data_IF_451165065520
#
_entry.id   IF_451165065520
#
_cell.length_a   1.000
_cell.length_b   1.000
_cell.length_c   1.000
_cell.angle_alpha   90.00
_cell.angle_beta   90.00
_cell.angle_gamma   90.00
#
_symmetry.space_group_name_H-M   'P 1'
#
loop_
_entity.id
_entity.type
_entity.pdbx_description
1 polymer ?
#
# COMPACT_ATOMS: atom_id res chain seq x y z
N UNK A 1 -22.17 -6.85 6.97
CA UNK A 1 -22.09 -6.65 7.69
C UNK A 1 -20.26 -7.24 7.59
N UNK A 2 -18.77 -6.49 7.60
CA UNK A 2 -17.88 -6.73 7.35
C UNK A 2 -16.78 -6.62 8.22
N UNK A 3 -16.15 -7.21 9.34
CA UNK A 3 -15.72 -7.53 10.06
C UNK A 3 -14.51 -8.46 10.43
N UNK A 4 -13.41 -8.02 11.08
CA UNK A 4 -12.32 -8.35 11.65
C UNK A 4 -11.80 -8.41 13.07
N UNK A 5 -11.38 -9.62 13.58
CA UNK A 5 -11.32 -9.60 14.72
C UNK A 5 -9.74 -10.14 14.91
N UNK A 6 -8.69 -9.34 15.82
CA UNK A 6 -7.47 -9.67 15.72
C UNK A 6 -7.64 -10.14 17.10
N UNK A 7 -6.71 -11.00 17.31
CA UNK A 7 -6.26 -11.38 19.14
C UNK A 7 -4.61 -11.58 18.69
N UNK A 8 -4.43 -11.61 19.92
CA UNK A 8 -2.71 -11.52 20.22
C UNK A 8 -1.54 -11.73 19.33
N UNK A 9 -1.60 -10.75 18.44
CA UNK A 9 -1.20 -10.37 17.34
C UNK A 9 -0.58 -9.15 17.69
N UNK A 10 1.38 -9.29 17.77
CA UNK A 10 2.45 -7.66 17.32
C UNK A 10 1.49 -7.19 19.19
N UNK A 11 1.23 -6.03 18.99
CA UNK A 11 0.84 -5.28 20.38
C UNK A 11 -0.52 -5.23 20.58
N UNK A 12 -1.39 -6.33 19.53
CA UNK A 12 -3.09 -6.07 19.72
C UNK A 12 -3.00 -7.17 20.83
N UNK A 13 -3.84 -7.24 21.50
CA UNK A 13 -4.41 -7.98 22.82
C UNK A 13 -5.32 -8.36 21.69
N UNK A 14 -6.52 -7.36 21.85
CA UNK A 14 -7.63 -7.68 20.66
C UNK A 14 -7.85 -6.42 20.21
N UNK A 15 -8.70 -6.48 18.93
CA UNK A 15 -9.16 -5.56 18.24
C UNK A 15 -9.89 -6.12 17.65
N UNK A 16 -11.70 -5.58 17.76
CA UNK A 16 -12.12 -6.08 16.45
C UNK A 16 -12.76 -4.38 15.76
N UNK A 17 -12.77 -4.68 14.27
CA UNK A 17 -12.59 -3.62 13.22
C UNK A 17 -14.28 -3.87 12.66
N UNK A 18 -14.83 -2.88 11.94
CA UNK A 18 -15.69 -3.42 11.17
C UNK A 18 -15.39 -2.08 10.10
N UNK A 19 -14.95 -3.32 9.10
CA UNK A 19 -14.78 -2.08 7.52
C UNK A 19 -16.23 -1.30 7.25
N UNK A 20 -15.87 -0.12 7.04
CA UNK A 20 -16.93 1.08 6.75
C UNK A 20 -17.39 0.65 5.26
N UNK A 21 -18.95 0.60 4.81
CA UNK A 21 -19.66 -0.31 3.82
C UNK A 21 -18.86 1.14 2.77
N UNK A 22 -19.41 2.81 2.91
CA UNK A 22 -19.47 3.41 1.99
C UNK A 22 -17.59 4.26 1.74
N UNK A 23 -17.97 4.30 0.39
CA UNK A 23 -16.85 5.14 -0.38
C UNK A 23 -16.15 5.88 0.46
N UNK A 24 -14.70 6.32 0.29
CA UNK A 24 -14.15 7.52 0.91
C UNK A 24 -12.96 6.99 1.82
N UNK A 25 -12.32 8.28 2.25
CA UNK A 25 -11.16 8.17 3.22
C UNK A 25 -11.47 8.35 4.65
N UNK A 26 -10.82 7.08 4.96
CA UNK A 26 -10.47 6.75 6.66
C UNK A 26 -9.50 7.04 7.61
N UNK A 27 -9.38 7.54 8.03
CA UNK A 27 -7.77 8.07 9.17
C UNK A 27 -8.16 6.93 10.55
N UNK A 28 -6.79 6.55 9.95
CA UNK A 28 -6.91 5.50 11.00
C UNK A 28 -5.71 5.95 12.27
N UNK A 29 -6.31 6.29 13.42
CA UNK A 29 -5.84 7.35 14.29
C UNK A 29 -5.25 6.64 15.20
N UNK A 30 -4.06 6.66 16.53
CA UNK A 30 -3.25 5.96 17.33
C UNK A 30 -2.39 6.33 17.77
N UNK A 31 -1.79 5.96 19.02
CA UNK A 31 -0.08 6.11 19.24
C UNK A 31 0.65 5.11 18.66
N UNK A 32 2.14 5.81 18.46
CA UNK A 32 2.60 4.48 17.70
C UNK A 32 2.59 3.23 19.28
N UNK A 33 3.24 2.36 18.14
CA UNK A 33 3.06 1.28 18.73
C UNK A 33 1.60 0.72 19.28
N UNK A 34 0.52 1.07 19.10
CA UNK A 34 -1.10 1.06 18.95
C UNK A 34 -1.66 -0.12 17.69
N UNK A 35 -0.82 -0.38 16.84
CA UNK A 35 -1.16 -1.62 16.12
C UNK A 35 -1.82 -0.87 14.65
N UNK A 36 -1.72 -0.01 14.45
CA UNK A 36 -2.27 0.51 13.15
C UNK A 36 -1.63 -0.31 11.70
N UNK A 37 -0.40 -0.81 11.61
CA UNK A 37 0.18 -1.37 10.98
C UNK A 37 -0.50 -2.81 10.52
N UNK A 38 -0.44 -3.04 11.99
CA UNK A 38 -0.81 -4.72 11.90
C UNK A 38 -2.24 -4.96 11.56
N UNK A 39 -3.16 -3.82 11.83
CA UNK A 39 -4.58 -3.48 10.92
C UNK A 39 -4.12 -3.68 9.45
N UNK A 40 -3.50 -2.64 9.64
CA UNK A 40 -3.88 -2.24 7.78
C UNK A 40 -2.81 -4.00 7.01
N UNK A 41 -2.00 -4.63 7.96
CA UNK A 41 -1.40 -5.67 7.00
C UNK A 41 -2.71 -6.81 7.17
N UNK A 42 -3.57 -6.44 8.04
CA UNK A 42 -5.22 -7.67 8.23
C UNK A 42 -5.82 -7.11 7.34
N UNK A 43 -5.94 -6.10 6.53
CA UNK A 43 -6.88 -5.17 5.51
C UNK A 43 -6.16 -6.23 4.43
N UNK A 44 -4.90 -5.84 4.16
CA UNK A 44 -4.16 -6.92 3.15
C UNK A 44 -4.47 -8.02 2.87
N UNK A 45 -4.63 -8.68 3.64
CA UNK A 45 -4.55 -10.24 3.78
C UNK A 45 -6.27 -10.64 3.05
N UNK A 46 -6.83 -9.14 2.57
CA UNK A 46 -8.44 -9.99 2.47
C UNK A 46 -7.69 -10.09 0.78
N UNK A 47 -7.13 -9.45 0.18
CA UNK A 47 -6.47 -9.74 -1.52
C UNK A 47 -5.26 -9.86 -1.77
N UNK A 48 -4.36 -9.89 -0.94
CA UNK A 48 -2.87 -10.23 -0.97
C UNK A 48 -2.33 -12.02 0.09
N UNK A 49 -2.59 -12.77 -0.60
CA UNK A 49 -2.14 -14.22 0.27
C UNK A 49 -1.26 -14.08 0.97
N UNK A 50 -0.37 -13.50 0.84
CA UNK A 50 1.51 -13.64 1.52
C UNK A 50 1.40 -12.32 2.49
N UNK A 51 0.20 -11.61 2.75
CA UNK A 51 0.12 -10.19 3.42
C UNK A 51 1.11 -11.09 4.84
N UNK A 52 0.69 -11.96 5.62
CA UNK A 52 0.78 -12.43 6.66
C UNK A 52 2.19 -12.90 6.73
N UNK A 53 2.57 -13.96 5.83
CA UNK A 53 3.79 -14.53 5.52
C UNK A 53 5.01 -13.38 5.60
N UNK A 54 4.50 -12.23 4.69
CA UNK A 54 5.41 -11.17 4.66
C UNK A 54 5.60 -10.07 6.20
N UNK A 55 4.45 -9.93 6.64
CA UNK A 55 4.74 -8.95 7.84
C UNK A 55 4.17 -9.67 9.33
N UNK A 56 3.90 -11.32 9.62
CA UNK A 56 3.92 -11.99 10.70
C UNK A 56 4.83 -13.14 10.73
N UNK A 57 6.48 -12.52 10.11
CA UNK A 57 7.21 -13.57 10.20
C UNK A 57 7.78 -13.91 11.85
N UNK A 58 7.75 -15.35 12.07
CA UNK A 58 8.72 -15.64 13.86
C UNK A 58 9.88 -15.97 13.45
N UNK A 59 11.07 -14.99 14.44
CA UNK A 59 12.07 -15.74 13.92
C UNK A 59 12.42 -17.07 14.32
N UNK A 60 13.50 -17.53 13.23
CA UNK A 60 13.77 -18.93 13.20
C UNK A 60 14.74 -19.39 14.16
N UNK A 61 13.55 -19.51 15.41
CA UNK A 61 15.14 -19.86 16.21
C UNK A 61 14.61 -20.42 17.96
N UNK A 62 14.63 -20.83 18.40
CA UNK A 62 14.64 -21.22 19.61
C UNK A 62 14.35 -20.24 20.99
N UNK A 63 14.81 -18.54 20.79
CA UNK A 63 14.45 -18.01 21.75
C UNK A 63 13.12 -17.12 21.91
N UNK A 64 11.99 -18.23 21.58
CA UNK A 64 10.56 -17.29 21.57
C UNK A 64 10.13 -16.09 21.21
N UNK A 65 11.44 -15.49 20.45
CA UNK A 65 11.17 -13.53 19.84
C UNK A 65 10.16 -13.94 18.54
N UNK A 66 9.03 -13.14 18.89
CA UNK A 66 8.38 -12.77 17.56
C UNK A 66 7.05 -13.96 17.88
N UNK A 67 6.58 -14.93 18.58
CA UNK A 67 5.91 -15.77 18.44
C UNK A 67 4.23 -14.76 18.61
N UNK A 68 3.92 -16.31 17.34
CA UNK A 68 2.19 -15.76 16.92
C UNK A 68 1.58 -17.25 17.51
N UNK A 69 2.05 -17.97 18.64
CA UNK A 69 1.58 -19.33 18.79
C UNK A 69 0.03 -18.95 18.83
N UNK A 70 0.04 -17.72 19.98
CA UNK A 70 -1.89 -17.10 20.57
C UNK A 70 -2.26 -16.69 19.38
N UNK A 71 -2.16 -15.99 18.42
CA UNK A 71 -2.69 -15.14 17.62
C UNK A 71 -3.92 -15.90 16.85
N UNK A 72 -4.50 -15.46 16.35
CA UNK A 72 -5.86 -15.66 15.90
C UNK A 72 -6.16 -13.97 15.10
N UNK A 73 -6.51 -14.32 13.57
CA UNK A 73 -7.24 -13.47 13.19
C UNK A 73 -8.07 -13.97 11.92
N UNK A 74 -9.72 -13.36 12.95
CA UNK A 74 -11.10 -13.55 12.04
C UNK A 74 -11.70 -12.71 10.99
N UNK A 75 -11.97 -13.45 9.92
CA UNK A 75 -12.55 -12.30 9.06
C UNK A 75 -14.58 -12.83 8.98
N UNK A 76 -15.04 -12.36 9.66
CA UNK A 76 -16.31 -12.08 9.37
C UNK A 76 -17.11 -11.63 8.32
N UNK A 77 -18.21 -12.21 7.82
CA UNK A 77 -19.53 -11.66 7.20
C UNK A 77 -20.48 -12.17 6.99
N UNK A 78 -22.04 -11.79 6.59
CA UNK A 78 -22.64 -12.53 6.99
C UNK A 78 -22.73 -13.63 6.54
N UNK A 79 -22.00 -13.93 5.21
CA UNK A 79 -21.70 -15.64 4.59
C UNK A 79 -20.72 -16.19 4.99
N UNK A 80 -19.74 -16.06 5.31
CA UNK A 80 -18.59 -16.55 5.86
C UNK A 80 -18.11 -16.04 7.19
N UNK A 81 -17.01 -16.92 7.86
CA UNK A 81 -16.55 -16.89 9.09
C UNK A 81 -15.27 -17.46 8.59
N UNK A 82 -14.42 -17.09 8.40
CA UNK A 82 -12.33 -17.77 8.34
C UNK A 82 -11.54 -17.17 9.16
N UNK A 83 -11.02 -18.18 9.79
CA UNK A 83 -9.66 -17.81 10.84
C UNK A 83 -8.71 -18.27 10.68
N UNK A 84 -7.66 -17.32 10.59
CA UNK A 84 -6.52 -18.10 10.26
C UNK A 84 -5.65 -17.76 11.97
N UNK A 85 -4.50 -18.87 11.88
CA UNK A 85 -4.08 -18.97 13.26
C UNK A 85 -2.76 -19.66 12.80
N UNK A 86 -1.46 -18.76 13.19
CA UNK A 86 -0.06 -19.15 13.01
C UNK A 86 0.15 -21.08 13.68
N UNK A 87 0.61 -21.77 12.90
CA UNK A 87 1.35 -22.91 12.71
C UNK A 87 2.91 -22.61 13.40
N UNK A 88 3.04 -24.00 13.74
CA UNK A 88 5.18 -23.87 13.68
C UNK A 88 5.21 -23.15 12.38
N UNK A 89 5.19 -23.10 10.65
CA UNK A 89 5.84 -22.73 9.76
C UNK A 89 5.12 -21.65 9.35
N UNK A 90 3.28 -22.05 8.81
CA UNK A 90 3.07 -21.26 8.30
C UNK A 90 1.46 -20.65 8.80
N UNK A 91 0.89 -19.68 8.28
CA UNK A 91 -0.75 -19.63 8.83
C UNK A 91 -1.27 -20.24 8.28
N UNK A 92 -2.07 -20.83 9.10
CA UNK A 92 -3.57 -21.81 8.17
C UNK A 92 -4.62 -21.36 8.46
N UNK A 93 -6.18 -21.43 7.56
CA UNK A 93 -7.00 -20.90 7.71
C UNK A 93 -8.26 -21.68 8.23
N UNK A 94 -9.11 -22.03 8.86
CA UNK A 94 -10.21 -22.66 9.18
C UNK A 94 -11.81 -21.94 8.68
N UNK A 95 -12.47 -22.72 8.28
CA UNK A 95 -12.48 -23.79 7.35
C UNK A 95 -11.25 -24.24 6.41
N UNK A 96 -10.34 -24.94 6.51
CA UNK A 96 -9.42 -25.10 5.23
C UNK A 96 -10.29 -24.93 3.87
N UNK A 97 -10.43 -23.96 3.03
CA UNK A 97 -10.61 -23.29 1.94
C UNK A 97 -9.27 -22.85 1.19
N UNK A 98 -9.50 -22.37 -0.24
CA UNK A 98 -9.41 -21.23 -0.71
C UNK A 98 -9.59 -19.70 -0.10
N UNK A 99 -8.99 -19.40 0.50
CA UNK A 99 -9.62 -18.51 1.22
C UNK A 99 -9.07 -17.11 0.78
N UNK A 100 -8.87 -16.77 -0.26
CA UNK A 100 -8.41 -15.54 -0.75
C UNK A 100 -9.27 -15.04 -1.93
N UNK A 101 -9.37 -16.37 -2.83
CA UNK A 101 -11.24 -16.04 -3.37
C UNK A 101 -12.28 -15.55 -2.91
N UNK A 102 -12.33 -16.56 -1.45
CA UNK A 102 -13.33 -15.88 -0.90
C UNK A 102 -13.08 -14.78 -0.21
N UNK A 103 -12.46 -14.41 0.76
CA UNK A 103 -12.86 -13.05 1.22
C UNK A 103 -12.56 -12.16 0.50
N UNK A 104 -11.73 -12.18 -1.17
CA UNK A 104 -12.37 -10.93 -2.41
C UNK A 104 -13.67 -10.53 -2.21
N UNK A 105 -14.19 -11.86 -2.35
CA UNK A 105 -16.00 -11.73 -3.31
C UNK A 105 -16.43 -11.39 -1.88
N UNK A 106 -16.08 -11.83 -0.52
CA UNK A 106 -16.76 -11.51 0.35
C UNK A 106 -17.01 -10.03 0.91
N UNK A 107 -15.41 -9.38 1.25
CA UNK A 107 -15.44 -8.14 1.15
C UNK A 107 -15.61 -7.13 0.04
N UNK A 108 -15.88 -7.73 -1.13
CA UNK A 108 -16.18 -7.22 -1.95
C UNK A 108 -14.79 -6.41 -2.57
N UNK A 109 -13.59 -6.07 -2.35
CA UNK A 109 -12.52 -5.78 -3.13
C UNK A 109 -11.56 -6.71 -4.15
N UNK A 110 -11.45 -6.17 -5.03
CA UNK A 110 -10.65 -6.70 -6.27
C UNK A 110 -9.29 -6.89 -5.51
N UNK A 111 -8.79 -5.63 -5.25
CA UNK A 111 -7.10 -5.56 -5.13
C UNK A 111 -7.14 -4.67 -3.60
N UNK A 112 -6.03 -5.21 -2.90
CA UNK A 112 -5.39 -4.15 -1.80
C UNK A 112 -4.15 -3.98 -2.28
N UNK A 113 -3.84 -2.56 -1.93
CA UNK A 113 -2.71 -1.39 -2.39
C UNK A 113 -2.03 -1.29 -1.24
N UNK A 114 -1.08 -1.87 -0.66
CA UNK A 114 -0.70 -1.58 0.88
C UNK A 114 0.55 -0.49 -0.02
N UNK A 115 1.07 0.96 0.40
CA UNK A 115 1.80 1.63 0.18
C UNK A 115 2.29 1.90 1.52
N UNK A 116 3.59 1.60 1.86
CA UNK A 116 4.25 2.27 3.34
C UNK A 116 5.22 3.33 2.87
N UNK A 117 5.62 4.33 3.96
CA UNK A 117 6.03 5.40 3.95
C UNK A 117 7.94 5.37 3.70
N UNK A 118 8.16 4.06 3.36
CA UNK A 118 9.25 3.54 3.16
C UNK A 118 9.98 2.97 2.01
N UNK A 119 9.29 4.06 0.54
CA UNK A 119 9.72 4.13 -0.78
C UNK A 119 11.27 4.10 -0.93
N UNK A 120 11.05 2.46 -1.04
CA UNK A 120 13.08 2.09 -1.64
C UNK A 120 12.92 2.64 -2.94
N UNK A 121 14.16 3.49 -2.73
CA UNK A 121 14.55 4.06 -4.02
C UNK A 121 15.00 2.70 -5.24
N UNK A 122 14.33 2.82 -5.82
CA UNK A 122 15.14 1.75 -7.07
C UNK A 122 16.76 2.01 -7.52
N UNK A 123 17.53 1.25 -7.40
CA UNK A 123 18.97 1.90 -7.78
C UNK A 123 19.06 1.00 -9.41
N UNK A 124 19.10 1.79 -10.02
CA UNK A 124 19.05 1.61 -11.94
C UNK A 124 20.63 2.01 -12.28
N UNK A 125 21.32 0.91 -13.26
CA UNK A 125 22.62 1.38 -13.11
C UNK A 125 22.26 2.27 -14.42
N UNK A 126 23.83 2.89 -14.17
CA UNK A 126 23.78 4.17 -15.16
C UNK A 126 23.54 3.88 -16.69
N UNK A 127 24.36 2.90 -16.78
CA UNK A 127 24.22 2.60 -18.34
C UNK A 127 22.60 2.04 -18.99
N UNK A 128 22.10 1.99 -18.18
CA UNK A 128 20.43 1.47 -18.36
C UNK A 128 19.73 2.98 -18.46
N UNK A 129 19.76 4.10 -18.06
CA UNK A 129 19.56 5.47 -17.92
C UNK A 129 19.92 6.19 -19.54
N UNK A 130 19.47 5.59 -20.90
CA UNK A 130 19.65 6.00 -21.69
C UNK A 130 18.17 7.26 -22.19
N UNK A 131 18.62 7.71 -22.97
CA UNK A 131 17.29 9.06 -23.24
C UNK A 131 16.25 8.50 -24.46
N UNK A 132 16.77 7.55 -24.95
CA UNK A 132 15.61 6.44 -25.91
C UNK A 132 14.82 5.71 -25.03
N UNK A 133 15.17 5.55 -23.94
CA UNK A 133 14.24 4.56 -22.96
C UNK A 133 13.70 5.16 -21.99
N UNK A 134 13.35 6.41 -21.90
CA UNK A 134 12.43 7.31 -21.78
C UNK A 134 11.29 7.79 -21.91
N UNK A 135 9.67 7.31 -21.17
CA UNK A 135 8.83 7.51 -21.64
C UNK A 135 7.79 8.61 -21.17
N UNK A 136 7.10 9.26 -21.52
CA UNK A 136 6.62 10.38 -20.64
C UNK A 136 5.48 9.77 -20.00
N UNK A 137 5.33 10.78 -18.75
CA UNK A 137 4.25 10.52 -17.61
C UNK A 137 3.08 10.68 -18.20
N UNK A 138 2.67 10.04 -18.12
CA UNK A 138 0.63 10.53 -18.21
C UNK A 138 0.10 11.86 -17.87
N UNK A 139 -0.23 12.30 -18.53
CA UNK A 139 -0.88 14.37 -18.27
C UNK A 139 -1.59 14.17 -16.74
N UNK A 140 -2.70 13.21 -17.15
CA UNK A 140 -3.58 13.11 -15.33
C UNK A 140 -2.73 12.77 -14.44
N UNK A 141 -1.46 12.17 -14.33
CA UNK A 141 -0.75 12.24 -13.25
C UNK A 141 0.17 13.68 -13.22
N UNK A 142 0.72 13.56 -13.97
CA UNK A 142 1.45 15.12 -13.79
C UNK A 142 0.11 16.20 -13.36
N UNK A 143 -0.72 16.79 -14.01
CA UNK A 143 -1.22 17.24 -13.45
C UNK A 143 -1.96 17.71 -11.87
N UNK A 144 -2.82 15.61 -11.22
CA UNK A 144 -2.57 15.48 -10.31
C UNK A 144 -1.35 16.13 -9.33
N UNK A 145 0.19 15.60 -9.42
CA UNK A 145 1.51 16.10 -8.92
C UNK A 145 0.95 17.39 -8.49
N UNK A 146 1.02 18.26 -10.01
CA UNK A 146 1.18 19.68 -9.64
C UNK A 146 0.29 19.98 -9.08
N UNK A 147 -1.28 19.57 -8.76
CA UNK A 147 -1.85 20.25 -7.97
C UNK A 147 -1.98 19.88 -6.26
N UNK A 148 -1.40 18.62 -6.10
CA UNK A 148 -1.34 18.28 -4.67
C UNK A 148 0.21 19.07 -4.17
N UNK A 149 0.85 19.62 -5.00
CA UNK A 149 2.21 20.14 -5.06
C UNK A 149 2.44 21.73 -4.79
N UNK A 150 0.82 22.16 -5.65
CA UNK A 150 1.01 23.65 -6.15
C UNK A 150 2.27 23.70 -7.27
N UNK A 151 2.32 23.35 -7.93
CA UNK A 151 3.87 23.45 -8.94
C UNK A 151 3.46 22.86 -10.44
N UNK A 152 4.31 23.45 -11.16
CA UNK A 152 4.43 23.28 -12.51
C UNK A 152 5.82 22.13 -12.50
N UNK A 153 6.36 22.22 -11.89
CA UNK A 153 7.79 20.87 -12.21
C UNK A 153 7.76 19.89 -12.34
N UNK A 154 6.64 19.38 -12.59
CA UNK A 154 6.34 18.01 -13.12
C UNK A 154 5.84 17.63 -14.24
N UNK A 155 5.70 19.12 -14.68
CA UNK A 155 5.25 18.97 -16.16
C UNK A 155 6.41 18.14 -17.44
N UNK A 156 7.28 18.44 -16.96
CA UNK A 156 8.61 17.79 -17.89
C UNK A 156 9.04 15.86 -16.84
N UNK A 157 8.03 15.45 -16.58
CA UNK A 157 8.23 14.39 -15.58
C UNK A 157 8.55 13.17 -16.29
N UNK A 158 9.30 12.53 -16.28
CA UNK A 158 9.67 11.34 -17.31
C UNK A 158 9.64 10.05 -16.75
N UNK A 159 9.87 9.10 -16.78
CA UNK A 159 9.71 7.29 -16.32
C UNK A 159 10.52 6.11 -17.38
N UNK A 160 11.36 5.80 -16.68
CA UNK A 160 11.90 5.01 -17.50
C UNK A 160 11.40 3.10 -16.78
N UNK A 161 11.14 2.12 -17.47
CA UNK A 161 10.57 1.31 -16.83
C UNK A 161 11.85 0.37 -16.66
N UNK A 162 12.09 0.10 -14.92
CA UNK A 162 12.99 -1.41 -14.70
C UNK A 162 12.97 -2.48 -15.18
N UNK A 163 12.92 -2.55 -15.89
CA UNK A 163 13.39 -4.29 -16.86
C UNK A 163 13.68 -5.03 -15.93
N UNK A 164 14.15 -4.97 -14.98
CA UNK A 164 15.14 -5.86 -14.02
C UNK A 164 13.82 -7.16 -13.24
N UNK A 165 12.81 -6.05 -12.86
CA UNK A 165 12.01 -6.79 -11.71
C UNK A 165 11.45 -8.04 -12.97
N UNK A 166 11.35 -9.48 -12.39
CA UNK A 166 10.62 -10.45 -13.22
C UNK A 166 9.40 -10.56 -12.29
N UNK A 167 8.45 -9.90 -12.65
CA UNK A 167 7.07 -10.05 -12.24
C UNK A 167 6.13 -9.17 -12.78
N UNK A 168 4.99 -8.93 -12.50
CA UNK A 168 3.88 -8.45 -13.01
C UNK A 168 3.70 -6.72 -12.16
N UNK A 169 4.99 -6.53 -11.32
CA UNK A 169 5.20 -5.22 -10.41
C UNK A 169 5.85 -4.97 -11.46
N UNK A 170 6.15 -3.98 -12.09
CA UNK A 170 7.03 -2.99 -13.10
C UNK A 170 6.83 -1.95 -12.01
N UNK A 171 8.05 -1.44 -11.93
CA UNK A 171 8.44 -0.54 -10.85
C UNK A 171 9.26 0.27 -11.69
N UNK A 172 8.67 1.98 -11.53
CA UNK A 172 9.33 2.80 -12.65
C UNK A 172 9.96 3.83 -12.02
N UNK A 173 11.48 4.16 -13.08
CA UNK A 173 12.21 4.86 -12.27
C UNK A 173 11.95 6.29 -12.59
N UNK A 174 12.06 7.43 -11.91
CA UNK A 174 11.17 8.61 -12.14
C UNK A 174 12.36 9.57 -12.46
N UNK A 175 12.51 10.47 -13.52
CA UNK A 175 13.30 11.61 -14.15
C UNK A 175 13.06 12.70 -14.49
N UNK A 176 13.54 13.57 -13.76
CA UNK A 176 12.73 14.95 -13.88
C UNK A 176 13.50 15.93 -14.79
N UNK A 177 13.22 16.55 -15.83
CA UNK A 177 13.81 17.58 -16.89
C UNK A 177 13.77 19.25 -16.22
N UNK A 178 14.75 19.38 -15.90
CA UNK A 178 14.91 20.94 -15.60
C UNK A 178 15.96 21.48 -16.65
N UNK A 179 15.25 21.98 -17.88
CA UNK A 179 15.68 23.00 -18.88
C UNK A 179 16.81 21.89 -19.57
N UNK A 180 17.68 21.86 -19.18
CA UNK A 180 19.10 21.24 -20.16
C UNK A 180 19.29 19.97 -19.03
N UNK A 181 18.88 20.11 -18.03
CA UNK A 181 19.51 19.17 -17.02
C UNK A 181 18.45 18.16 -16.94
N UNK A 182 19.30 16.63 -16.19
CA UNK A 182 17.78 15.76 -15.77
C UNK A 182 18.57 15.04 -14.29
N UNK A 183 17.72 15.19 -13.60
CA UNK A 183 17.04 14.84 -12.35
C UNK A 183 16.35 13.62 -11.95
N UNK A 184 17.32 12.59 -11.51
CA UNK A 184 16.79 11.22 -10.78
C UNK A 184 15.96 11.21 -9.75
N UNK A 185 15.20 10.14 -9.71
CA UNK A 185 14.23 10.17 -7.99
C UNK A 185 15.50 10.06 -7.19
N UNK A 186 16.28 9.86 -7.34
CA UNK A 186 17.45 10.18 -6.24
C UNK A 186 17.96 11.22 -5.39
N UNK A 187 17.32 12.72 -6.40
CA UNK A 187 17.27 13.83 -5.64
C UNK A 187 15.74 14.24 -4.79
N UNK A 188 14.68 13.30 -5.68
CA UNK A 188 13.76 14.04 -4.31
C UNK A 188 13.27 13.17 -3.49
N UNK A 189 12.90 14.18 -2.52
CA UNK A 189 12.45 14.12 -0.95
C UNK A 189 11.66 12.19 -0.53
N UNK A 190 11.71 11.54 -0.03
CA UNK A 190 11.06 10.48 0.38
C UNK A 190 9.70 11.03 -0.08
N UNK A 191 9.28 11.79 0.62
CA UNK A 191 7.84 11.92 0.70
C UNK A 191 7.41 12.40 -0.79
N UNK A 192 8.31 13.03 -1.50
CA UNK A 192 7.88 13.74 -3.00
C UNK A 192 7.82 12.49 -3.56
N UNK A 193 8.81 11.34 -3.66
CA UNK A 193 8.49 10.03 -4.16
C UNK A 193 7.33 8.95 -3.95
N UNK A 194 6.93 8.81 -2.67
CA UNK A 194 5.79 8.48 -2.01
C UNK A 194 4.32 8.69 -2.88
N UNK A 195 4.26 9.88 -3.14
CA UNK A 195 3.18 10.86 -3.67
C UNK A 195 3.16 10.27 -5.29
N UNK A 196 4.21 10.44 -5.92
CA UNK A 196 4.51 10.29 -6.98
C UNK A 196 4.23 8.57 -7.48
N UNK A 197 4.88 7.79 -7.03
CA UNK A 197 4.13 6.23 -7.06
C UNK A 197 2.21 6.06 -6.56
N UNK A 198 1.94 6.69 -5.46
CA UNK A 198 0.66 6.97 -5.23
C UNK A 198 -0.57 7.05 -5.93
N UNK A 199 0.05 8.41 -6.75
CA UNK A 199 -0.64 9.25 -8.05
C UNK A 199 -0.46 8.06 -8.81
N UNK A 200 0.19 7.63 -9.29
CA UNK A 200 0.85 6.51 -10.16
C UNK A 200 -0.56 5.39 -9.79
N UNK A 201 -0.39 4.64 -8.81
CA UNK A 201 -0.79 3.26 -8.18
C UNK A 201 -2.58 3.60 -8.29
N UNK A 202 -2.73 5.00 -7.62
CA UNK A 202 -4.26 5.48 -8.08
C UNK A 202 -4.61 5.54 -9.65
N UNK A 203 -3.83 5.81 -10.27
CA UNK A 203 -4.56 6.49 -11.73
C UNK A 203 -4.91 4.68 -12.34
N UNK A 204 -4.12 3.86 -12.05
CA UNK A 204 -3.75 2.58 -13.13
C UNK A 204 -4.62 1.21 -12.39
N UNK A 205 -4.88 1.87 -10.91
CA UNK A 205 -5.57 0.60 -10.50
C UNK A 205 -7.25 0.37 -11.17
N UNK A 206 -7.81 -0.97 -11.01
CA UNK A 206 -9.43 -0.96 -11.17
C UNK A 206 -9.84 -0.56 -10.61
N UNK A 207 -11.03 -0.28 -10.44
CA UNK A 207 -12.42 -0.31 -9.43
C UNK A 207 -12.80 -0.86 -8.29
N UNK A 208 -13.43 -0.94 -7.36
CA UNK A 208 -13.17 -1.67 -6.22
C UNK A 208 -12.10 -2.34 -5.47
N UNK A 209 -10.86 -1.46 -4.93
CA UNK A 209 -9.96 -1.41 -4.67
C UNK A 209 -9.61 -0.83 -3.71
N UNK A 210 -9.32 -1.43 -2.87
CA UNK A 210 -8.74 -0.95 -1.17
C UNK A 210 -7.09 -0.55 -1.08
N UNK A 211 -7.36 0.73 -0.97
CA UNK A 211 -5.76 1.70 -0.67
C UNK A 211 -5.79 1.86 0.51
N UNK A 212 -3.94 1.13 1.31
CA UNK A 212 -3.63 1.12 2.78
C UNK A 212 -2.73 1.56 2.85
N UNK A 213 -2.66 3.57 3.57
CA UNK A 213 -1.24 4.13 3.22
C UNK A 213 -0.80 3.93 5.11
N UNK A 214 0.20 3.47 5.26
CA UNK A 214 0.74 3.65 6.20
C UNK A 214 2.05 4.58 6.55
N UNK A 215 1.43 5.54 7.62
CA UNK A 215 2.50 6.74 7.72
C UNK A 215 2.70 7.44 6.49
N UNK A 216 1.71 7.95 5.89
CA UNK A 216 1.35 8.61 4.63
C UNK A 216 1.50 10.07 4.84
N UNK A 217 1.22 10.56 6.41
CA UNK A 217 1.76 11.95 6.85
C UNK A 217 3.12 12.32 7.09
N UNK A 218 4.17 11.09 6.91
CA UNK A 218 5.57 11.31 7.16
C UNK A 218 6.34 11.87 6.15
N UNK A 219 7.34 13.02 6.36
CA UNK A 219 7.94 13.80 5.49
C UNK A 219 7.22 14.47 4.08
N UNK A 220 6.12 15.13 4.53
CA UNK A 220 5.60 15.78 4.50
C UNK A 220 5.01 17.30 5.04
N UNK A 221 5.06 18.47 4.32
CA UNK A 221 4.67 19.41 4.69
C UNK A 221 2.87 19.27 5.13
N UNK A 222 2.57 20.65 6.09
CA UNK A 222 1.05 20.20 6.78
C UNK A 222 0.46 20.66 5.03
N UNK A 223 0.57 21.62 4.54
CA UNK A 223 -0.17 21.79 3.66
C UNK A 223 -0.22 20.59 2.20
N UNK A 224 0.91 20.16 1.69
CA UNK A 224 0.90 19.12 1.10
C UNK A 224 -0.14 17.88 1.43
N UNK A 225 0.22 17.52 2.68
CA UNK A 225 -0.74 16.83 3.48
C UNK A 225 -2.74 17.30 3.57
N UNK A 226 -2.61 17.86 3.37
CA UNK A 226 -4.17 18.70 3.08
C UNK A 226 -4.47 18.17 1.84
N UNK A 227 -3.48 18.81 0.75
CA UNK A 227 -3.97 18.72 -0.82
C UNK A 227 -4.25 17.37 -1.05
N UNK A 228 -3.37 16.25 -0.55
CA UNK A 228 -2.87 15.22 -0.98
C UNK A 228 -4.41 14.48 -0.28
N UNK A 229 -4.89 14.77 0.79
CA UNK A 229 -6.07 14.31 1.50
C UNK A 229 -7.15 14.59 0.99
N UNK A 230 -7.44 16.35 0.16
CA UNK A 230 -8.56 16.46 -0.75
C UNK A 230 -8.62 15.82 -2.61
N UNK A 231 -7.14 15.62 -2.66
CA UNK A 231 -6.89 14.71 -4.03
C UNK A 231 -7.66 13.16 -3.51
N UNK A 232 -7.27 12.36 -2.54
CA UNK A 232 -7.68 11.43 -2.36
C UNK A 232 -9.52 10.98 -2.29
N UNK A 233 -10.00 12.18 -1.84
CA UNK A 233 -11.63 11.73 -1.44
C UNK A 233 -12.03 12.31 -3.02
N UNK A 234 -11.55 13.22 -3.74
CA UNK A 234 -12.13 13.14 -5.48
C UNK A 234 -11.83 12.08 -5.62
N UNK A 235 -10.54 10.86 -5.11
CA UNK A 235 -10.45 10.05 -6.23
C UNK A 235 -11.48 8.98 -5.70
N UNK A 236 -11.78 8.74 -4.43
CA UNK A 236 -12.64 7.76 -3.79
C UNK A 236 -13.98 7.98 -3.94
N UNK A 237 -14.43 9.34 -4.27
CA UNK A 237 -15.77 9.43 -5.12
C UNK A 237 -15.89 9.07 -6.34
N UNK A 238 -15.07 9.17 -7.43
CA UNK A 238 -15.12 9.21 -8.34
C UNK A 238 -15.06 8.25 -9.36
N UNK A 239 -14.35 6.71 -8.38
CA UNK A 239 -14.44 5.85 -8.90
C UNK A 239 -15.71 4.19 -8.46
N UNK A 240 -16.46 5.17 -8.26
CA UNK A 240 -18.23 4.38 -8.56
C UNK A 240 -18.09 3.47 -9.42
#
# INVERSE_FOLDING_TARGET
>A
MRRIIIKNTKNIKQLTFDIPNDNGVYLLVGANGAGKTTLLTCLDRICNPYAFATNFTSANNTNNIDQYSASSIEYITEHAHIKFRKGTRRWACTPRTNSSPLLKREFGFENTIFIKADSKRIDVPQEEIRSGNLVDVESTIIESLNKIFETTKYNNLKRLRNVNGRGRNSTYFYILKDGRKYYSEKRFSTGELAIIRLVERLQTTMSNSLFLLDEAEMALHPRIQKNLLDYLNEKATEKD
#
